data_IF_009737180724
#
_entry.id   IF_009737180724
#
_cell.length_a   1.000
_cell.length_b   1.000
_cell.length_c   1.000
_cell.angle_alpha   90.00
_cell.angle_beta   90.00
_cell.angle_gamma   90.00
#
_symmetry.space_group_name_H-M   'P 1'
#
loop_
_entity.id
_entity.type
_entity.pdbx_description
1 polymer ?
#
# COMPACT_ATOMS: atom_id res chain seq x y z
N UNK A 1 -3.69 -12.79 -2.15
CA UNK A 1 -4.47 -12.36 -0.92
C UNK A 1 -3.76 -11.61 0.28
N UNK A 2 -3.63 -10.71 0.22
CA UNK A 2 -2.97 -9.97 1.55
C UNK A 2 -3.75 -9.65 2.63
N UNK A 3 -2.41 -10.23 4.01
CA UNK A 3 -3.65 -10.29 5.17
C UNK A 3 -2.96 -9.04 6.35
N UNK A 4 -3.66 -8.53 7.13
CA UNK A 4 -2.72 -7.80 7.62
C UNK A 4 -2.01 -8.46 8.83
N UNK A 5 -0.85 -7.94 9.11
CA UNK A 5 0.19 -8.23 10.11
C UNK A 5 0.63 -7.15 11.00
N UNK A 6 -0.12 -7.28 12.60
CA UNK A 6 -0.27 -6.57 13.57
C UNK A 6 0.92 -6.32 14.12
N UNK A 7 2.34 -5.88 13.18
CA UNK A 7 3.45 -5.71 13.39
C UNK A 7 3.77 -4.37 13.58
N UNK A 8 3.85 -3.63 14.49
CA UNK A 8 4.08 -2.09 14.44
C UNK A 8 5.56 -1.84 14.66
N UNK A 9 6.38 -2.35 13.87
CA UNK A 9 7.54 -2.50 13.68
C UNK A 9 7.84 -0.46 12.54
N UNK A 10 8.83 0.08 12.08
CA UNK A 10 8.75 1.02 11.02
C UNK A 10 9.51 0.27 9.88
N UNK A 11 9.06 0.67 8.51
CA UNK A 11 9.98 0.15 7.71
C UNK A 11 11.20 -0.23 7.73
N UNK A 12 12.20 0.69 8.51
CA UNK A 12 14.00 0.59 8.83
C UNK A 12 13.93 -0.68 9.78
N UNK A 13 13.44 -0.97 10.95
CA UNK A 13 13.57 -2.03 12.04
C UNK A 13 12.51 -3.19 11.48
N UNK A 14 12.10 -3.37 10.52
CA UNK A 14 11.27 -5.04 9.93
C UNK A 14 12.32 -5.00 9.06
N UNK A 15 12.90 -4.26 7.69
CA UNK A 15 14.15 -4.53 7.43
C UNK A 15 15.66 -5.30 7.76
N UNK A 16 15.93 -4.17 8.99
CA UNK A 16 16.91 -4.22 9.68
C UNK A 16 16.93 -5.83 10.58
N UNK A 17 15.55 -6.00 11.15
CA UNK A 17 15.58 -6.93 11.98
C UNK A 17 15.33 -8.17 11.52
N UNK A 18 14.76 -8.41 9.89
CA UNK A 18 14.42 -8.93 9.26
C UNK A 18 13.11 -10.01 9.52
N UNK A 19 12.19 -8.76 9.81
CA UNK A 19 11.03 -9.57 10.80
C UNK A 19 10.25 -10.93 10.37
N UNK A 20 10.19 -10.90 8.83
CA UNK A 20 9.61 -11.91 8.12
C UNK A 20 10.13 -13.32 8.22
N UNK A 21 11.23 -13.31 8.84
CA UNK A 21 11.64 -14.51 9.09
C UNK A 21 10.38 -15.42 10.45
N UNK A 22 10.33 -14.43 11.27
CA UNK A 22 9.48 -15.17 12.57
C UNK A 22 8.14 -14.55 12.11
N UNK A 23 7.82 -14.49 11.30
CA UNK A 23 6.36 -14.13 11.17
C UNK A 23 5.73 -15.79 10.98
N UNK A 24 4.08 -15.52 11.64
CA UNK A 24 3.57 -16.75 11.65
C UNK A 24 2.20 -17.00 11.26
N UNK A 25 1.73 -17.44 10.69
CA UNK A 25 0.35 -17.91 10.52
C UNK A 25 -0.03 -19.12 10.94
N UNK A 26 -0.85 -19.25 11.51
CA UNK A 26 -0.75 -20.67 12.77
C UNK A 26 -2.10 -21.66 11.88
N UNK A 27 -3.21 -20.91 11.32
CA UNK A 27 -4.20 -21.17 10.97
C UNK A 27 -4.63 -20.72 9.22
N UNK A 28 -4.74 -21.69 8.59
CA UNK A 28 -5.47 -21.37 7.39
C UNK A 28 -6.73 -20.39 7.36
N UNK A 29 -6.96 -19.34 6.69
CA UNK A 29 -8.00 -18.31 6.34
C UNK A 29 -9.33 -19.18 6.27
N UNK A 30 -9.08 -20.15 5.43
CA UNK A 30 -10.48 -20.60 4.77
C UNK A 30 -10.79 -21.99 5.36
N UNK A 31 -9.44 -22.31 6.51
CA UNK A 31 -10.18 -23.71 7.55
C UNK A 31 -9.21 -23.99 8.44
N UNK A 32 -10.19 -22.62 9.38
CA UNK A 32 -9.91 -22.39 10.24
C UNK A 32 -9.58 -23.78 11.68
N UNK A 33 -10.35 -24.17 11.53
CA UNK A 33 -10.08 -26.04 12.24
C UNK A 33 -9.03 -26.94 11.92
N UNK A 34 -8.29 -26.80 11.29
CA UNK A 34 -7.43 -27.20 10.38
C UNK A 34 -7.64 -28.51 9.24
N UNK A 35 -6.91 -29.26 9.33
CA UNK A 35 -6.95 -30.99 8.35
C UNK A 35 -7.08 -30.23 7.08
N UNK A 36 -6.62 -28.83 6.57
CA UNK A 36 -6.03 -28.90 4.86
C UNK A 36 -4.45 -28.32 5.12
N UNK A 37 -3.74 -28.79 4.06
CA UNK A 37 -2.40 -28.77 3.86
C UNK A 37 -2.06 -27.02 3.77
N UNK A 38 -1.66 -26.58 4.37
CA UNK A 38 -1.41 -25.43 4.81
C UNK A 38 0.06 -25.24 5.45
N UNK A 39 0.50 -24.32 4.54
CA UNK A 39 2.20 -24.67 4.72
C UNK A 39 3.07 -22.92 4.42
N UNK A 40 3.80 -22.44 5.04
CA UNK A 40 4.74 -21.58 4.66
C UNK A 40 4.74 -21.67 3.28
N UNK A 41 5.18 -20.94 2.21
CA UNK A 41 5.11 -20.76 0.74
C UNK A 41 6.27 -19.46 0.30
N UNK A 42 7.33 -19.94 1.11
CA UNK A 42 8.39 -18.58 1.16
C UNK A 42 8.36 -17.29 0.85
N UNK A 43 8.60 -16.61 0.19
CA UNK A 43 8.59 -14.63 0.63
C UNK A 43 8.91 -14.43 -1.26
N UNK A 44 8.24 -12.76 -0.80
CA UNK A 44 8.29 -12.20 -2.00
C UNK A 44 9.15 -10.88 -2.12
N UNK A 45 9.55 -10.16 -3.11
CA UNK A 45 10.28 -9.12 -2.55
C UNK A 45 9.65 -7.92 -2.75
N UNK A 46 10.41 -6.88 -1.75
CA UNK A 46 9.49 -5.23 -2.05
C UNK A 46 11.11 -4.68 -1.83
N UNK A 47 11.24 -3.58 -2.67
CA UNK A 47 12.18 -2.50 -2.65
C UNK A 47 11.80 -1.56 -1.62
N UNK A 48 12.53 -1.06 -0.93
CA UNK A 48 12.70 -0.17 0.11
C UNK A 48 13.58 0.82 0.34
N UNK A 49 13.75 1.72 0.71
CA UNK A 49 14.44 3.11 0.81
C UNK A 49 15.51 2.04 1.89
N UNK A 50 15.27 1.28 2.50
CA UNK A 50 15.90 0.69 3.67
C UNK A 50 16.95 -0.75 3.73
N UNK A 51 16.55 -1.09 1.72
CA UNK A 51 17.11 -2.05 0.79
C UNK A 51 15.87 -2.93 0.86
N UNK A 52 16.45 -4.43 0.64
CA UNK A 52 15.35 -5.30 0.34
C UNK A 52 14.36 -6.27 1.27
N UNK A 53 13.10 -5.71 1.50
CA UNK A 53 12.08 -6.22 2.26
C UNK A 53 11.69 -7.30 1.78
N UNK A 54 11.00 -8.55 2.57
CA UNK A 54 10.42 -9.92 2.41
C UNK A 54 9.26 -9.81 2.64
N UNK A 55 8.23 -9.99 1.79
CA UNK A 55 6.86 -10.52 2.52
C UNK A 55 6.57 -11.69 2.41
N UNK A 56 6.50 -12.68 3.89
CA UNK A 56 6.15 -13.82 3.83
C UNK A 56 4.34 -14.45 3.45
N UNK A 57 4.83 -15.65 2.95
CA UNK A 57 3.84 -16.21 2.26
C UNK A 57 3.64 -17.48 2.77
N UNK A 58 2.44 -18.03 2.50
CA UNK A 58 1.20 -18.99 3.17
C UNK A 58 0.57 -19.86 1.91
N UNK A 59 0.53 -20.95 1.23
CA UNK A 59 -0.30 -21.60 0.64
C UNK A 59 -1.02 -22.55 1.03
N UNK A 60 -2.44 -22.49 0.88
CA UNK A 60 -2.75 -23.81 0.76
C UNK A 60 -3.86 -24.41 -0.30
N UNK A 61 -3.03 -26.08 -0.11
CA UNK A 61 -3.04 -26.92 -1.27
C UNK A 61 -4.93 -26.94 -1.37
N UNK A 62 -5.71 -27.34 -0.64
CA UNK A 62 -6.63 -27.76 -0.91
C UNK A 62 -7.52 -26.36 -1.54
N UNK A 63 -7.57 -25.26 -0.74
CA UNK A 63 -8.25 -24.02 -0.88
C UNK A 63 -7.95 -23.49 -2.31
N UNK A 64 -6.48 -23.63 -2.90
CA UNK A 64 -5.81 -23.36 -4.43
C UNK A 64 -5.56 -22.28 -3.97
N UNK A 65 -5.36 -21.75 -3.04
CA UNK A 65 -4.83 -19.91 -2.19
C UNK A 65 -3.63 -19.78 -1.83
N UNK A 66 -3.34 -18.39 -1.96
CA UNK A 66 -2.23 -18.19 -1.47
C UNK A 66 -2.05 -17.44 -0.27
N UNK A 67 -1.52 -16.41 0.22
CA UNK A 67 -2.01 -15.18 1.61
C UNK A 67 -0.39 -14.85 1.65
N UNK A 68 -0.32 -13.82 1.71
CA UNK A 68 1.00 -12.99 2.30
C UNK A 68 0.57 -12.00 3.17
N UNK A 69 1.09 -12.50 4.16
CA UNK A 69 1.11 -11.82 4.96
C UNK A 69 1.82 -10.18 5.44
N UNK A 70 1.20 -8.97 5.24
CA UNK A 70 1.80 -7.70 5.13
C UNK A 70 2.10 -7.22 6.71
N UNK A 71 3.05 -6.42 6.92
CA UNK A 71 3.25 -5.86 8.37
C UNK A 71 2.62 -4.35 8.08
N UNK A 72 2.08 -3.99 8.82
CA UNK A 72 1.27 -2.58 9.23
C UNK A 72 2.36 -1.33 8.53
N UNK A 73 3.32 -1.30 8.10
CA UNK A 73 4.27 -0.38 7.73
C UNK A 73 4.07 -0.40 5.77
N UNK A 74 4.00 -1.72 5.46
CA UNK A 74 3.54 -1.52 4.13
C UNK A 74 2.58 -1.45 3.27
N UNK A 75 2.41 -0.44 2.38
CA UNK A 75 1.45 0.35 1.27
C UNK A 75 0.98 -1.04 0.79
N UNK A 76 -0.08 -1.58 0.83
CA UNK A 76 -1.24 -2.66 0.12
C UNK A 76 -0.78 -2.07 -1.28
N UNK A 77 -0.70 -3.49 -2.03
CA UNK A 77 -0.45 -3.64 -2.94
C UNK A 77 0.15 -2.38 -4.23
N UNK A 78 1.11 -2.07 -3.61
CA UNK A 78 1.81 -0.73 -3.57
C UNK A 78 3.35 -1.08 -3.39
N UNK A 79 3.94 -0.24 -4.04
CA UNK A 79 5.24 -0.39 -3.76
C UNK A 79 5.98 0.40 -2.80
N UNK A 80 6.62 0.20 -1.37
CA UNK A 80 7.08 1.13 -0.49
C UNK A 80 6.08 0.91 0.80
N UNK A 81 6.44 2.11 1.90
CA UNK A 81 5.71 1.87 2.95
C UNK A 81 4.62 2.73 3.06
N UNK A 82 3.81 2.80 4.19
CA UNK A 82 2.58 3.79 4.35
C UNK A 82 3.39 5.45 4.60
N UNK A 83 4.65 4.74 5.50
CA UNK A 83 5.18 6.50 5.86
C UNK A 83 6.07 6.85 4.53
N UNK A 84 6.85 6.17 3.35
CA UNK A 84 7.01 6.88 2.16
C UNK A 84 5.82 7.64 1.37
N UNK A 85 4.73 6.93 1.27
CA UNK A 85 2.83 7.17 0.52
C UNK A 85 3.03 8.50 1.18
N UNK A 86 2.82 8.48 2.56
CA UNK A 86 2.54 9.97 3.05
C UNK A 86 3.31 10.91 3.04
N UNK A 87 4.90 10.97 2.83
CA UNK A 87 5.59 11.86 2.93
C UNK A 87 5.66 12.12 1.21
N UNK A 88 5.23 11.84 0.67
CA UNK A 88 4.76 11.86 -0.91
C UNK A 88 3.52 12.49 -0.70
N UNK A 89 2.46 12.47 -0.18
CA UNK A 89 1.23 12.73 -0.19
C UNK A 89 1.33 14.54 0.21
N UNK A 90 2.65 14.73 1.40
CA UNK A 90 2.49 15.83 2.68
C UNK A 90 3.67 16.67 1.53
N UNK A 91 4.37 16.25 0.68
CA UNK A 91 5.16 17.03 -0.20
C UNK A 91 4.15 17.48 -1.28
N UNK A 92 3.47 17.12 -1.75
CA UNK A 92 2.31 17.68 -2.44
C UNK A 92 1.37 18.59 -2.16
N UNK A 93 1.07 18.40 -0.43
CA UNK A 93 0.39 19.54 0.05
C UNK A 93 1.44 20.71 0.41
N UNK A 94 2.60 20.69 1.32
CA UNK A 94 3.66 21.91 1.47
C UNK A 94 3.73 22.15 0.48
N UNK A 95 4.78 22.07 -0.63
CA UNK A 95 5.26 22.58 -1.89
C UNK A 95 4.63 23.65 -2.26
N UNK A 96 5.59 24.42 -3.01
CA UNK A 96 4.66 25.57 -3.64
C UNK A 96 4.62 25.34 -4.85
N UNK A 97 4.89 24.09 -5.80
CA UNK A 97 4.40 23.23 -6.74
C UNK A 97 4.66 21.77 -6.55
N UNK A 98 3.88 21.42 -7.89
CA UNK A 98 4.11 19.91 -7.79
C UNK A 98 5.36 19.14 -8.49
N UNK A 99 6.08 20.33 -8.96
CA UNK A 99 7.72 19.67 -9.60
C UNK A 99 8.46 20.41 -8.53
N UNK A 100 8.13 21.01 -7.57
CA UNK A 100 8.99 21.12 -6.37
C UNK A 100 8.72 19.35 -5.45
N UNK A 101 7.89 19.44 -5.40
CA UNK A 101 7.03 18.36 -4.74
C UNK A 101 7.43 17.44 -4.94
N UNK A 102 7.34 16.68 -6.19
CA UNK A 102 7.81 15.51 -7.39
C UNK A 102 9.32 15.64 -6.75
N UNK A 103 10.00 16.30 -7.21
CA UNK A 103 11.10 16.41 -6.53
C UNK A 103 11.87 16.04 -5.13
N UNK A 104 11.30 16.44 -4.42
CA UNK A 104 11.78 16.47 -2.98
C UNK A 104 10.87 14.94 -2.22
N UNK A 105 9.96 14.45 -3.41
CA UNK A 105 9.31 13.07 -2.59
C UNK A 105 10.09 11.65 -3.65
N UNK A 106 10.85 11.77 -4.47
CA UNK A 106 11.94 10.99 -4.76
C UNK A 106 12.95 11.95 -5.36
N UNK A 107 14.14 12.23 -4.73
CA UNK A 107 15.34 13.03 -5.31
C UNK A 107 16.12 12.12 -6.18
N UNK A 108 16.75 12.39 -7.21
CA UNK A 108 17.88 12.48 -7.96
C UNK A 108 17.31 10.35 -9.05
N UNK A 109 16.20 10.47 -8.84
CA UNK A 109 15.95 8.99 -9.79
C UNK A 109 15.96 9.24 -11.45
N UNK A 110 16.68 8.71 -12.41
CA UNK A 110 16.87 8.56 -13.21
C UNK A 110 15.34 8.76 -14.33
N UNK A 111 14.45 9.05 -14.20
CA UNK A 111 13.65 9.81 -14.90
C UNK A 111 12.91 10.72 -14.99
N UNK A 112 12.29 11.09 -16.68
CA UNK A 112 11.78 12.72 -16.66
C UNK A 112 11.04 13.40 -15.86
N UNK A 113 10.79 14.89 -15.55
CA UNK A 113 9.97 15.67 -14.73
C UNK A 113 8.69 14.66 -14.84
N UNK A 114 8.30 14.75 -15.95
CA UNK A 114 6.68 14.68 -16.15
C UNK A 114 6.72 13.28 -15.84
N UNK A 115 7.17 12.22 -15.86
CA UNK A 115 6.99 11.16 -15.45
C UNK A 115 6.94 10.88 -14.18
N UNK A 116 7.74 11.37 -13.08
CA UNK A 116 8.01 12.67 -11.60
C UNK A 116 6.77 12.34 -11.37
N UNK A 117 6.59 13.69 -11.80
CA UNK A 117 5.11 14.35 -11.31
C UNK A 117 3.70 13.49 -11.67
N UNK A 118 3.65 12.78 -12.87
CA UNK A 118 2.66 11.63 -12.87
C UNK A 118 2.44 10.55 -11.42
N UNK A 119 3.68 10.19 -11.37
CA UNK A 119 4.28 9.23 -10.49
C UNK A 119 3.36 9.79 -8.69
N UNK A 120 4.08 11.12 -8.38
CA UNK A 120 3.19 11.81 -7.20
C UNK A 120 2.06 12.06 -7.60
N UNK A 121 1.50 12.44 -8.65
CA UNK A 121 -0.06 12.56 -8.27
C UNK A 121 -0.78 11.59 -8.13
N UNK A 122 -0.11 10.51 -8.69
CA UNK A 122 -1.10 8.89 -8.22
C UNK A 122 -0.76 8.76 -7.35
N UNK A 123 0.15 8.98 -6.11
CA UNK A 123 0.15 8.51 -4.78
C UNK A 123 -0.62 9.72 -3.84
N UNK A 124 -0.39 10.83 -4.32
CA UNK A 124 -1.30 11.81 -3.52
C UNK A 124 -3.19 11.79 -3.41
N UNK A 125 -3.48 11.24 -5.19
CA UNK A 125 -4.76 11.10 -5.26
C UNK A 125 -4.91 10.22 -4.86
N UNK A 126 -4.48 8.92 -4.16
CA UNK A 126 -4.52 7.79 -3.75
C UNK A 126 -4.58 7.23 -2.29
N UNK A 127 -3.82 8.57 -1.74
CA UNK A 127 -3.92 8.56 0.12
C UNK A 127 -5.25 9.69 0.06
N UNK A 128 -5.49 10.35 -0.64
CA UNK A 128 -6.87 11.51 -0.48
C UNK A 128 -7.86 10.87 -0.58
N UNK A 129 -8.03 9.55 -1.43
CA UNK A 129 -9.05 8.92 -1.64
C UNK A 129 -8.99 7.58 -0.14
N UNK A 130 -8.01 7.58 0.60
CA UNK A 130 -8.36 6.33 1.45
C UNK A 130 -8.37 7.51 2.93
N UNK A 131 -7.88 8.89 2.62
CA UNK A 131 -8.49 10.24 3.87
C UNK A 131 -9.90 10.36 4.10
N UNK A 132 -10.34 11.02 2.87
CA UNK A 132 -11.77 10.57 2.82
C UNK A 132 -12.41 9.26 2.81
N UNK A 133 -12.10 8.08 1.99
CA UNK A 133 -13.01 6.93 2.83
C UNK A 133 -12.86 7.06 4.28
N UNK A 134 -11.70 6.97 4.99
CA UNK A 134 -11.69 6.76 6.41
C UNK A 134 -12.99 7.79 7.51
N UNK A 135 -12.15 9.11 6.70
CA UNK A 135 -13.35 9.95 7.48
C UNK A 135 -14.62 9.67 7.37
N UNK A 136 -15.11 9.19 6.30
CA UNK A 136 -16.65 9.12 6.44
C UNK A 136 -16.93 7.41 7.24
N UNK A 137 -15.99 6.65 7.04
CA UNK A 137 -16.12 5.22 7.80
C UNK A 137 -16.13 5.27 9.03
N UNK A 138 -15.42 6.37 9.92
CA UNK A 138 -14.85 6.23 11.10
C UNK A 138 -15.48 7.66 11.76
N UNK A 139 -16.63 8.29 11.78
CA UNK A 139 -17.19 9.47 11.97
C UNK A 139 -16.89 10.32 13.05
N UNK A 140 -17.13 9.05 14.15
CA UNK A 140 -17.00 9.48 15.53
C UNK A 140 -15.47 10.04 16.13
N UNK A 141 -14.78 9.76 15.05
CA UNK A 141 -12.98 9.73 15.14
C UNK A 141 -12.68 11.15 14.35
N UNK A 142 -13.45 11.36 13.34
CA UNK A 142 -12.89 12.35 11.75
C UNK A 142 -14.11 13.37 12.01
N UNK A 143 -14.86 13.37 12.21
CA UNK A 143 -16.17 14.20 11.97
C UNK A 143 -15.18 15.73 11.81
N UNK A 144 -15.08 16.00 10.93
CA UNK A 144 -15.24 17.94 10.89
C UNK A 144 -13.42 17.84 10.43
N UNK A 145 -12.93 16.57 9.99
CA UNK A 145 -11.22 16.80 9.58
C UNK A 145 -11.35 16.93 8.17
N UNK A 146 -10.50 18.27 7.81
CA UNK A 146 -10.15 17.84 6.31
C UNK A 146 -9.64 16.75 5.73
N UNK A 147 -9.80 16.05 4.88
CA UNK A 147 -8.87 15.10 3.83
C UNK A 147 -7.57 15.27 3.66
N UNK A 148 -6.65 15.91 4.53
CA UNK A 148 -5.65 16.08 4.48
C UNK A 148 -4.58 15.80 5.01
N UNK A 149 -3.51 15.16 4.76
CA UNK A 149 -2.25 14.44 5.77
C UNK A 149 -2.15 15.50 6.65
N UNK A 150 -1.93 16.90 6.70
CA UNK A 150 -1.66 17.66 7.78
C UNK A 150 -2.69 17.89 8.82
N UNK A 151 -3.91 17.97 8.40
CA UNK A 151 -5.62 18.21 9.32
C UNK A 151 -5.40 17.38 10.03
N UNK A 152 -5.24 15.60 9.82
CA UNK A 152 -5.18 14.65 10.32
C UNK A 152 -4.15 14.04 10.98
N UNK A 153 -2.91 14.77 10.88
CA UNK A 153 -2.05 14.55 11.80
C UNK A 153 -1.98 15.35 12.79
N UNK A 154 -2.24 16.91 12.53
CA UNK A 154 -2.84 18.03 13.67
C UNK A 154 -3.90 17.07 14.83
N UNK A 155 -4.89 16.48 14.00
CA UNK A 155 -6.17 15.83 14.94
C UNK A 155 -5.26 14.87 15.60
N UNK A 156 -4.59 13.69 15.21
CA UNK A 156 -4.31 12.62 15.72
C UNK A 156 -3.30 13.21 16.92
N UNK A 157 -2.66 14.30 16.88
CA UNK A 157 -1.08 14.50 17.51
C UNK A 157 -0.14 13.17 16.79
N UNK A 158 -0.28 12.90 15.70
CA UNK A 158 0.96 11.54 14.82
C UNK A 158 1.63 12.43 14.02
N UNK A 159 2.85 11.42 13.38
CA UNK A 159 3.76 11.89 12.76
C UNK A 159 3.65 10.69 11.49
N UNK A 160 3.18 9.46 11.97
CA UNK A 160 2.61 8.39 10.97
C UNK A 160 1.44 8.39 10.87
N UNK A 161 0.90 9.24 10.17
CA UNK A 161 -1.00 8.86 9.87
C UNK A 161 -1.28 7.82 9.16
N UNK A 162 -0.67 7.26 7.75
CA UNK A 162 -0.77 6.54 7.66
C UNK A 162 -1.31 4.92 8.29
N UNK A 163 -0.04 4.76 9.18
CA UNK A 163 -0.16 3.56 9.62
C UNK A 163 -0.75 3.72 10.69
N UNK A 164 -1.32 4.98 11.82
CA UNK A 164 -2.22 4.85 12.71
C UNK A 164 -3.55 4.50 11.93
N UNK A 165 -3.53 5.01 10.92
CA UNK A 165 -5.20 5.20 10.10
C UNK A 165 -5.38 3.43 10.01
N UNK A 166 -4.68 2.83 9.62
CA UNK A 166 -4.27 1.32 9.14
C UNK A 166 -4.56 0.69 10.75
N UNK A 167 -4.08 1.20 11.67
CA UNK A 167 -4.52 0.93 12.85
C UNK A 167 -6.02 0.85 13.45
N UNK A 168 -6.71 1.89 13.27
CA UNK A 168 -7.72 2.62 13.46
C UNK A 168 -9.04 1.65 12.53
N UNK A 169 -8.73 1.82 11.16
CA UNK A 169 -9.30 1.12 9.81
C UNK A 169 -8.90 -0.63 10.12
N UNK A 170 -8.49 -1.17 11.01
CA UNK A 170 -8.25 -2.59 11.40
C UNK A 170 -9.49 -3.20 10.82
N UNK A 171 -10.44 -3.18 11.07
CA UNK A 171 -12.08 -4.09 11.21
C UNK A 171 -12.34 -4.10 9.68
N UNK A 172 -12.12 -2.90 8.90
CA UNK A 172 -12.18 -3.03 7.62
C UNK A 172 -11.03 -3.04 6.78
N UNK A 173 -10.38 -3.38 7.26
CA UNK A 173 -8.74 -3.72 5.60
C UNK A 173 -8.89 -4.43 4.84
N UNK A 174 -10.34 -5.58 4.81
CA UNK A 174 -10.52 -6.52 3.71
C UNK A 174 -11.20 -5.99 2.65
N UNK A 175 -11.94 -4.78 2.91
CA UNK A 175 -12.75 -3.96 2.10
C UNK A 175 -12.35 -2.99 1.97
N UNK A 176 -11.37 -2.30 2.53
CA UNK A 176 -10.69 -1.05 1.94
C UNK A 176 -10.14 -0.91 0.77
N UNK A 177 -10.12 -0.57 0.19
CA UNK A 177 -9.07 0.01 -0.99
C UNK A 177 -7.61 0.30 -0.45
N UNK A 178 -6.44 0.15 -1.33
CA UNK A 178 -5.09 0.22 -1.21
C UNK A 178 -5.03 1.58 -1.08
N UNK A 179 -3.87 2.76 -0.85
CA UNK A 179 -2.91 1.93 0.33
C UNK A 179 -3.32 1.03 1.58
N UNK A 180 -4.69 1.42 2.34
CA UNK A 180 -4.66 0.84 3.80
C UNK A 180 -5.10 -0.17 3.51
N UNK A 181 -6.12 -0.34 3.05
CA UNK A 181 -6.65 -2.00 2.89
C UNK A 181 -6.10 -3.07 1.60
N UNK A 182 -6.95 -4.22 1.72
CA UNK A 182 -6.58 -5.36 0.94
C UNK A 182 -7.32 -5.35 -0.16
N UNK A 183 -8.30 -4.43 0.07
CA UNK A 183 -9.49 -4.74 -1.24
C UNK A 183 -8.70 -4.71 -2.73
N UNK A 184 -9.71 -5.00 -3.16
CA UNK A 184 -9.96 -4.47 -4.79
C UNK A 184 -9.84 -3.24 -5.64
N UNK A 185 -8.87 -2.28 -5.77
CA UNK A 185 -9.19 -1.07 -6.50
C UNK A 185 -10.72 -1.39 -7.47
N UNK A 186 -11.48 -0.40 -7.31
CA UNK A 186 -12.33 -0.08 -8.14
C UNK A 186 -11.87 0.73 -8.81
N UNK A 187 -10.90 0.47 -9.98
CA UNK A 187 -10.58 1.53 -10.94
C UNK A 187 -11.79 1.69 -11.62
N UNK A 188 -12.27 3.24 -11.53
CA UNK A 188 -12.99 3.90 -12.81
C UNK A 188 -12.68 3.24 -14.01
N UNK A 189 -14.16 2.74 -14.73
CA UNK A 189 -13.86 1.90 -16.33
C UNK A 189 -13.03 2.36 -16.56
N UNK A 190 -12.16 2.04 -17.43
CA UNK A 190 -11.16 2.21 -18.39
C UNK A 190 -11.96 3.29 -19.93
N UNK A 191 -12.12 4.71 -19.38
CA UNK A 191 -12.74 5.08 -21.14
C UNK A 191 -11.87 5.05 -21.86
N UNK A 192 -12.06 3.47 -22.58
CA UNK A 192 -10.84 3.51 -23.77
C UNK A 192 -10.96 3.99 -24.68
N UNK A 193 -9.83 4.89 -25.32
CA UNK A 193 -9.16 5.54 -25.77
C UNK A 193 -9.19 4.66 -27.38
N UNK A 194 -9.76 4.56 -28.03
CA UNK A 194 -8.98 3.29 -29.15
C UNK A 194 -7.20 3.99 -29.89
N UNK A 195 -7.53 5.37 -30.15
CA UNK A 195 -6.49 6.10 -30.96
C UNK A 195 -4.92 5.17 -30.01
N UNK A 196 -4.67 4.93 -28.97
CA UNK A 196 -3.51 5.05 -28.17
C UNK A 196 -2.92 3.52 -28.00
N UNK A 197 -3.66 2.54 -28.42
CA UNK A 197 -3.72 0.93 -28.56
C UNK A 197 -2.77 1.15 -29.86
N UNK A 198 -1.65 0.33 -29.42
CA UNK A 198 -0.03 -0.56 -30.21
C UNK A 198 -1.10 -1.59 -30.86
N UNK A 199 -0.49 -1.77 -32.47
CA UNK A 199 -1.10 -2.60 -33.41
C UNK A 199 0.14 -3.54 -33.15
N UNK A 200 -0.62 -4.49 -32.76
CA UNK A 200 0.41 -5.62 -32.57
C UNK A 200 1.02 -6.35 -34.16
N UNK A 201 2.10 -5.97 -34.61
CA UNK A 201 1.99 -6.64 -35.76
C UNK A 201 1.83 -8.30 -35.68
N UNK A 202 2.03 -8.73 -37.29
CA UNK A 202 1.30 -10.43 -37.18
C UNK A 202 2.92 -11.14 -36.39
N UNK A 203 2.57 -12.30 -35.86
CA UNK A 203 4.13 -13.20 -35.59
C UNK A 203 4.68 -13.12 -36.88
N UNK A 204 6.56 -13.06 -36.46
CA UNK A 204 7.13 -13.84 -38.18
C UNK A 204 6.83 -15.53 -38.13
N UNK A 205 6.67 -15.71 -39.17
CA UNK A 205 6.62 -17.08 -39.82
C UNK A 205 7.74 -18.04 -39.03
N UNK A 206 7.92 -19.27 -38.72
CA UNK A 206 8.61 -19.97 -38.28
C UNK A 206 9.63 -20.69 -39.58
#
# INVERSE_FOLDING_TARGET
MQLDWNLSLSGEDYVTTQAWRDAKLDCCPEHPGGGCRFARHGTYRRKTRWGDAHIPRWYCRDAHKTWSLLARCFAARLPGTLDELEAAALAAETEPSLRAAAERARPGHAVTEPANRRWLKGRRDLVVACLVTVITLLPELFAGCAASVTALRGHLGTTRLLVELRGHAAPHLRNLAPPLGFGVRIDPAPISNPVNQHMMGPDPPA
#
